data_IF_646288014112
#
_entry.id   IF_646288014112
#
_cell.length_a   1.000
_cell.length_b   1.000
_cell.length_c   1.000
_cell.angle_alpha   90.00
_cell.angle_beta   90.00
_cell.angle_gamma   90.00
#
_symmetry.space_group_name_H-M   'P 1'
#
loop_
_entity.id
_entity.type
_entity.pdbx_description
1 polymer ?
#
# COMPACT_ATOMS: atom_id res chain seq x y z
N UNK A 1 -16.05 27.05 2.95
CA UNK A 1 -16.14 26.12 1.79
C UNK A 1 -15.29 26.83 0.43
N UNK A 2 -14.15 26.30 -0.05
CA UNK A 2 -13.75 26.85 -0.95
C UNK A 2 -14.05 26.55 -2.15
N UNK A 3 -14.65 27.61 -3.29
CA UNK A 3 -16.06 27.02 -4.28
C UNK A 3 -14.57 26.76 -5.57
N UNK A 4 -13.06 26.61 -5.13
CA UNK A 4 -12.29 25.88 -6.61
C UNK A 4 -11.61 24.71 -6.07
N UNK A 5 -12.52 23.71 -5.72
CA UNK A 5 -12.24 22.45 -5.41
C UNK A 5 -12.79 21.94 -6.21
N UNK A 6 -11.52 21.16 -7.22
CA UNK A 6 -12.20 20.15 -8.10
C UNK A 6 -12.80 18.26 -8.09
N UNK A 7 -13.79 18.23 -8.25
CA UNK A 7 -14.66 16.77 -7.26
C UNK A 7 -13.79 15.76 -7.53
N UNK A 8 -13.99 14.52 -7.25
CA UNK A 8 -13.39 13.32 -7.62
C UNK A 8 -13.86 12.85 -9.16
N UNK A 9 -14.92 13.01 -8.78
CA UNK A 9 -16.07 12.45 -10.46
C UNK A 9 -15.18 13.56 -11.74
N UNK A 10 -14.76 14.77 -11.15
CA UNK A 10 -14.88 15.53 -12.35
C UNK A 10 -13.03 15.65 -12.64
N UNK A 11 -12.24 15.19 -11.67
CA UNK A 11 -11.01 14.78 -11.89
C UNK A 11 -10.98 13.79 -12.76
N UNK A 12 -11.47 12.69 -12.25
CA UNK A 12 -11.82 11.78 -12.87
C UNK A 12 -12.16 11.78 -14.88
N UNK A 13 -12.97 12.02 -14.85
CA UNK A 13 -14.06 12.86 -16.45
C UNK A 13 -12.68 13.50 -17.04
N UNK A 14 -12.12 14.45 -16.17
CA UNK A 14 -10.90 15.13 -17.22
C UNK A 14 -9.93 14.45 -17.53
N UNK A 15 -9.36 13.48 -16.63
CA UNK A 15 -8.48 12.45 -17.06
C UNK A 15 -8.59 11.29 -18.23
N UNK A 16 -9.84 10.87 -17.84
CA UNK A 16 -10.64 10.23 -19.07
C UNK A 16 -10.79 10.48 -20.33
N UNK A 17 -11.65 11.48 -20.35
CA UNK A 17 -11.67 12.53 -21.36
C UNK A 17 -10.23 12.70 -22.16
N UNK A 18 -8.87 12.50 -21.80
CA UNK A 18 -7.60 12.51 -22.24
C UNK A 18 -7.15 11.47 -22.72
N UNK A 19 -8.10 10.12 -22.64
CA UNK A 19 -8.33 8.82 -23.07
C UNK A 19 -6.61 8.03 -22.24
N UNK A 20 -6.20 8.67 -21.19
CA UNK A 20 -5.09 8.31 -20.51
C UNK A 20 -6.01 7.05 -19.04
N UNK A 21 -6.88 7.57 -18.76
CA UNK A 21 -7.83 6.27 -17.62
C UNK A 21 -8.62 5.52 -18.23
N UNK A 22 -8.53 4.06 -18.09
CA UNK A 22 -9.39 3.31 -18.17
C UNK A 22 -9.38 2.38 -18.04
N UNK A 23 -10.48 1.44 -18.04
CA UNK A 23 -10.61 0.10 -16.92
C UNK A 23 -10.15 -1.10 -17.92
N UNK A 24 -10.40 -2.01 -17.38
CA UNK A 24 -9.91 -3.18 -18.10
C UNK A 24 -11.02 -4.51 -18.31
N UNK A 25 -11.52 -5.52 -18.76
CA UNK A 25 -12.68 -5.99 -19.46
C UNK A 25 -12.18 -7.69 -19.97
N UNK A 26 -12.49 -8.61 -19.85
CA UNK A 26 -12.34 -9.48 -20.76
C UNK A 26 -13.34 -9.48 -21.72
N UNK A 27 -12.59 -10.08 -23.73
CA UNK A 27 -12.71 -10.06 -24.36
C UNK A 27 -13.71 -11.42 -24.46
N UNK A 28 -15.16 -11.02 -24.57
CA UNK A 28 -16.09 -12.45 -25.41
C UNK A 28 -16.63 -11.73 -26.06
N UNK A 29 -16.35 -12.34 -27.92
CA UNK A 29 -17.22 -12.01 -29.30
C UNK A 29 -18.51 -12.04 -29.06
N UNK A 30 -19.17 -12.88 -30.34
CA UNK A 30 -20.72 -13.03 -30.42
C UNK A 30 -20.96 -13.84 -31.42
N UNK A 31 -21.79 -14.88 -31.17
CA UNK A 31 -22.68 -15.88 -32.28
C UNK A 31 -24.05 -15.91 -32.21
N UNK A 32 -25.05 -15.65 -33.26
CA UNK A 32 -26.41 -15.62 -32.55
C UNK A 32 -26.69 -16.92 -33.36
N UNK A 33 -26.16 -18.13 -32.96
CA UNK A 33 -26.46 -19.31 -33.71
C UNK A 33 -26.27 -20.50 -32.50
N UNK A 34 -26.64 -20.76 -31.49
CA UNK A 34 -26.71 -22.27 -30.62
C UNK A 34 -27.42 -22.39 -29.74
N UNK A 35 -28.40 -23.13 -29.50
CA UNK A 35 -29.84 -23.23 -28.69
C UNK A 35 -29.03 -24.13 -27.53
N UNK A 36 -29.68 -24.30 -26.00
CA UNK A 36 -29.45 -23.22 -25.37
C UNK A 36 -28.98 -23.69 -23.84
N UNK A 37 -28.38 -24.78 -23.53
CA UNK A 37 -28.65 -25.47 -22.17
C UNK A 37 -27.68 -25.77 -21.34
N UNK A 38 -26.40 -25.34 -22.44
CA UNK A 38 -24.92 -25.84 -21.10
C UNK A 38 -23.81 -25.00 -21.63
N UNK A 39 -23.38 -23.90 -22.72
CA UNK A 39 -22.50 -22.89 -22.73
C UNK A 39 -22.62 -21.90 -21.69
N UNK A 40 -23.80 -21.29 -21.82
CA UNK A 40 -24.35 -20.37 -20.08
C UNK A 40 -23.22 -20.35 -18.99
N UNK A 41 -22.93 -22.06 -18.42
CA UNK A 41 -22.72 -21.86 -17.01
C UNK A 41 -21.18 -22.58 -16.93
N UNK A 42 -20.51 -22.05 -18.51
CA UNK A 42 -18.69 -22.70 -18.43
C UNK A 42 -18.59 -21.66 -18.00
N UNK A 43 -17.40 -21.87 -16.84
CA UNK A 43 -16.21 -20.64 -16.78
C UNK A 43 -15.51 -20.36 -17.95
N UNK A 44 -15.39 -19.22 -18.46
CA UNK A 44 -14.47 -18.45 -19.37
C UNK A 44 -13.07 -18.66 -18.11
N UNK A 45 -12.16 -19.03 -19.00
CA UNK A 45 -10.63 -18.46 -18.38
C UNK A 45 -10.27 -17.01 -17.98
N UNK A 46 -11.48 -16.01 -18.06
CA UNK A 46 -10.89 -15.53 -16.86
C UNK A 46 -11.79 -15.40 -15.71
N UNK A 47 -12.46 -16.83 -15.27
CA UNK A 47 -13.36 -16.82 -14.12
C UNK A 47 -14.50 -16.81 -13.96
N UNK A 48 -15.26 -15.70 -15.29
CA UNK A 48 -16.29 -15.56 -15.29
C UNK A 48 -17.03 -16.79 -15.62
N UNK A 49 -18.65 -16.96 -15.41
CA UNK A 49 -19.29 -17.28 -16.10
C UNK A 49 -19.78 -16.92 -17.43
N UNK A 50 -19.31 -17.42 -18.78
CA UNK A 50 -19.71 -16.90 -19.87
C UNK A 50 -21.11 -15.90 -20.16
N UNK A 51 -22.02 -16.35 -19.20
CA UNK A 51 -23.48 -15.33 -19.53
C UNK A 51 -23.49 -13.88 -18.61
N UNK A 52 -21.72 -13.94 -17.69
CA UNK A 52 -21.98 -13.08 -17.50
C UNK A 52 -21.11 -11.67 -17.80
N UNK A 53 -20.59 -12.03 -19.10
CA UNK A 53 -19.90 -11.17 -20.00
C UNK A 53 -20.68 -10.01 -20.15
N UNK A 54 -21.50 -10.17 -20.92
CA UNK A 54 -22.79 -9.38 -21.58
C UNK A 54 -23.61 -8.54 -20.58
N UNK A 55 -23.95 -8.89 -19.11
CA UNK A 55 -24.96 -8.12 -18.58
C UNK A 55 -23.97 -7.82 -17.24
N UNK A 56 -22.35 -7.45 -17.36
CA UNK A 56 -21.67 -6.46 -16.44
C UNK A 56 -21.29 -5.38 -16.80
N UNK A 57 -21.66 -5.09 -18.32
CA UNK A 57 -21.60 -3.83 -18.81
C UNK A 57 -20.15 -3.98 -19.78
N UNK A 58 -19.35 -4.93 -19.59
CA UNK A 58 -18.00 -5.22 -19.97
C UNK A 58 -17.99 -5.87 -21.22
N UNK A 59 -18.87 -6.63 -22.00
CA UNK A 59 -18.73 -6.91 -23.47
C UNK A 59 -18.33 -5.56 -24.49
N UNK A 60 -17.60 -5.27 -24.91
CA UNK A 60 -17.39 -4.01 -26.03
C UNK A 60 -18.99 -4.66 -26.98
N UNK A 61 -19.32 -3.48 -26.68
CA UNK A 61 -20.31 -3.15 -27.76
C UNK A 61 -19.89 -1.92 -28.39
N UNK A 62 -18.87 -1.98 -29.31
CA UNK A 62 -18.28 -0.97 -30.25
C UNK A 62 -18.91 -1.09 -31.47
N UNK A 63 -19.21 -0.33 -32.30
CA UNK A 63 -20.26 -0.09 -33.26
C UNK A 63 -19.84 -0.61 -34.33
N UNK A 64 -18.90 -1.58 -34.57
CA UNK A 64 -18.30 -2.60 -35.19
C UNK A 64 -19.32 -3.97 -34.87
N UNK A 65 -19.70 -4.04 -33.61
CA UNK A 65 -20.54 -5.57 -33.90
C UNK A 65 -22.10 -5.24 -34.59
N UNK A 66 -22.18 -4.21 -34.69
CA UNK A 66 -23.63 -3.74 -35.73
C UNK A 66 -23.35 -3.49 -36.92
N UNK A 67 -22.37 -3.98 -37.48
CA UNK A 67 -21.22 -4.60 -38.74
C UNK A 67 -21.65 -5.57 -39.01
N UNK A 68 -22.18 -6.43 -38.01
CA UNK A 68 -22.71 -8.36 -38.12
C UNK A 68 -21.50 -9.64 -39.14
N UNK A 69 -20.45 -9.49 -38.68
CA UNK A 69 -19.42 -9.82 -39.01
C UNK A 69 -18.07 -10.95 -38.31
N UNK A 70 -18.29 -11.17 -37.22
CA UNK A 70 -17.38 -11.34 -36.55
C UNK A 70 -18.01 -12.90 -35.52
N UNK A 71 -17.48 -14.03 -36.20
CA UNK A 71 -17.66 -15.27 -35.26
C UNK A 71 -16.95 -15.70 -34.17
N UNK A 72 -17.17 -15.89 -33.26
CA UNK A 72 -16.46 -16.31 -31.88
C UNK A 72 -15.77 -17.26 -32.04
N UNK A 73 -14.85 -17.20 -31.17
CA UNK A 73 -13.36 -18.85 -31.15
C UNK A 73 -13.81 -18.65 -29.45
N UNK A 74 -13.35 -19.77 -28.82
CA UNK A 74 -13.09 -19.75 -27.27
C UNK A 74 -11.11 -19.55 -27.32
N UNK A 75 -10.62 -18.99 -26.67
CA UNK A 75 -9.35 -19.20 -26.78
C UNK A 75 -9.10 -20.52 -25.99
N UNK A 76 -8.29 -21.10 -26.31
CA UNK A 76 -7.91 -22.68 -25.73
C UNK A 76 -7.12 -22.44 -24.58
N UNK A 77 -6.51 -21.25 -24.14
CA UNK A 77 -5.38 -21.67 -22.83
C UNK A 77 -5.40 -19.62 -22.82
N UNK A 78 -5.00 -19.41 -21.45
CA UNK A 78 -5.06 -18.13 -21.53
C UNK A 78 -3.24 -17.51 -21.90
N UNK A 79 -3.47 -17.31 -23.00
CA UNK A 79 -2.48 -16.80 -23.47
C UNK A 79 -1.92 -15.16 -23.39
N UNK A 80 -0.89 -15.00 -23.16
CA UNK A 80 -0.18 -13.92 -22.38
C UNK A 80 -1.63 -12.53 -22.69
N UNK A 81 -1.52 -11.55 -22.12
CA UNK A 81 -2.40 -10.71 -21.57
C UNK A 81 -3.05 -9.57 -22.63
N UNK A 82 -2.48 -9.87 -23.86
CA UNK A 82 -2.99 -8.91 -25.23
C UNK A 82 -4.28 -9.36 -25.69
N UNK A 83 -4.53 -10.35 -25.88
CA UNK A 83 -5.41 -11.35 -26.65
C UNK A 83 -6.90 -11.00 -25.64
N UNK A 84 -7.12 -11.25 -24.87
CA UNK A 84 -8.01 -11.65 -24.40
C UNK A 84 -9.57 -10.74 -23.15
N UNK A 85 -8.11 -10.05 -23.40
CA UNK A 85 -9.17 -8.39 -22.22
C UNK A 85 -8.32 -7.27 -23.19
N UNK A 86 -9.63 -5.87 -22.44
CA UNK A 86 -9.37 -5.24 -23.90
C UNK A 86 -9.39 -3.73 -22.89
N UNK A 87 -9.00 -2.58 -23.41
CA UNK A 87 -9.21 -1.49 -22.31
C UNK A 87 -9.94 -0.58 -22.32
N UNK A 88 -10.87 -0.06 -21.71
CA UNK A 88 -12.04 0.23 -22.55
C UNK A 88 -12.51 1.90 -21.40
N UNK A 89 -13.48 2.69 -21.86
CA UNK A 89 -13.33 4.05 -21.17
C UNK A 89 -14.18 3.57 -19.52
N UNK A 90 -13.02 4.63 -18.54
CA UNK A 90 -13.45 4.20 -17.15
C UNK A 90 -14.99 3.98 -17.06
N UNK A 91 -15.17 3.16 -16.12
CA UNK A 91 -16.95 2.53 -16.33
C UNK A 91 -17.43 2.67 -14.57
N UNK A 92 -16.16 2.06 -13.89
CA UNK A 92 -16.88 2.18 -12.17
C UNK A 92 -15.71 3.10 -11.06
N UNK A 93 -16.49 4.20 -11.15
CA UNK A 93 -15.91 5.64 -9.98
C UNK A 93 -17.16 6.06 -9.20
N UNK A 94 -16.40 7.02 -8.16
CA UNK A 94 -18.34 7.51 -7.19
C UNK A 94 -17.07 7.79 -6.07
N UNK A 95 -18.21 7.91 -4.99
CA UNK A 95 -17.92 8.10 -3.91
C UNK A 95 -19.33 6.96 -2.97
N UNK A 96 -18.78 6.47 -2.23
CA UNK A 96 -19.69 5.92 -1.20
C UNK A 96 -20.08 6.79 -0.35
N UNK A 97 -21.62 6.80 -0.17
CA UNK A 97 -22.54 7.00 1.12
C UNK A 97 -22.84 6.19 1.73
N UNK A 98 -22.60 6.39 2.92
CA UNK A 98 -22.52 7.92 3.82
C UNK A 98 -20.62 7.73 4.04
N UNK A 99 -20.14 7.13 4.04
CA UNK A 99 -18.58 7.10 4.73
C UNK A 99 -17.84 8.28 3.46
N UNK A 100 -18.02 8.51 2.42
CA UNK A 100 -17.34 9.61 1.48
C UNK A 100 -16.12 8.46 1.03
N UNK A 101 -16.16 7.60 1.29
CA UNK A 101 -15.19 6.43 0.55
C UNK A 101 -15.09 6.57 -0.98
N UNK A 102 -13.74 7.20 -1.69
CA UNK A 102 -13.69 7.48 -3.20
C UNK A 102 -13.58 5.85 -4.02
N UNK A 103 -14.09 5.88 -4.53
CA UNK A 103 -13.68 4.68 -5.51
C UNK A 103 -13.66 5.07 -6.99
N UNK A 104 -12.51 4.25 -7.86
CA UNK A 104 -12.04 4.22 -8.60
C UNK A 104 -11.71 2.15 -9.53
N UNK A 105 -12.40 2.25 -10.69
CA UNK A 105 -11.78 1.07 -11.34
C UNK A 105 -10.58 1.53 -12.55
N UNK A 106 -9.43 1.11 -12.83
CA UNK A 106 -8.52 1.26 -13.57
C UNK A 106 -7.87 -0.54 -14.14
N UNK A 107 -7.35 0.06 -15.09
CA UNK A 107 -6.49 -1.13 -16.13
C UNK A 107 -5.11 -1.43 -15.32
N UNK A 108 -4.84 -2.30 -14.65
CA UNK A 108 -3.65 -3.02 -13.42
C UNK A 108 -2.58 -2.12 -14.60
N UNK A 109 -2.63 -2.16 -15.72
CA UNK A 109 -1.30 -1.29 -16.60
C UNK A 109 -1.16 0.61 -16.45
N UNK A 110 -2.07 0.84 -15.90
CA UNK A 110 -1.80 2.27 -15.88
C UNK A 110 -0.20 2.68 -15.12
N UNK A 111 0.19 3.74 -15.39
CA UNK A 111 1.48 3.91 -15.28
C UNK A 111 0.87 4.81 -13.68
N UNK A 112 1.93 4.18 -12.68
CA UNK A 112 1.79 4.70 -10.95
C UNK A 112 2.10 6.38 -11.25
N UNK A 113 2.62 6.88 -12.08
CA UNK A 113 2.51 8.53 -11.77
C UNK A 113 1.38 9.16 -12.47
N UNK A 114 0.51 8.58 -13.14
CA UNK A 114 -0.50 8.84 -13.60
C UNK A 114 -1.43 8.97 -12.39
N UNK A 115 -1.58 7.79 -11.90
CA UNK A 115 -2.64 7.80 -10.52
C UNK A 115 -2.04 8.19 -9.23
N UNK A 116 -0.63 8.52 -8.66
CA UNK A 116 -0.13 8.99 -7.60
C UNK A 116 -0.54 10.36 -8.15
N UNK A 117 -0.59 11.35 -8.97
CA UNK A 117 -0.82 12.50 -9.60
C UNK A 117 -2.30 12.84 -9.16
N UNK A 118 -3.11 11.87 -9.75
CA UNK A 118 -4.65 11.71 -9.57
C UNK A 118 -5.12 12.05 -8.22
N UNK A 119 -4.49 11.36 -7.28
CA UNK A 119 -4.82 11.34 -5.81
C UNK A 119 -4.07 12.32 -5.02
N UNK A 120 -2.92 12.92 -5.35
CA UNK A 120 -2.40 14.37 -5.21
C UNK A 120 -3.14 15.19 -5.23
N UNK A 121 -3.64 15.27 -6.49
CA UNK A 121 -4.94 16.61 -6.93
C UNK A 121 -6.01 16.49 -6.10
N UNK A 122 -6.71 15.44 -5.73
CA UNK A 122 -7.76 15.23 -5.00
C UNK A 122 -7.63 15.53 -3.50
N UNK A 123 -5.71 15.53 -3.12
CA UNK A 123 -5.68 15.70 -1.80
C UNK A 123 -5.16 17.23 -1.45
N UNK A 124 -5.58 17.70 -2.89
CA UNK A 124 -5.09 19.46 -2.66
C UNK A 124 -3.66 19.66 -2.70
N UNK A 125 -3.32 18.76 -4.05
CA UNK A 125 -1.96 19.19 -4.43
C UNK A 125 -0.48 19.14 -3.81
N UNK A 126 -0.34 18.74 -2.27
CA UNK A 126 -0.14 19.09 -1.38
C UNK A 126 0.74 17.32 -1.62
N UNK A 127 2.33 17.14 -1.46
CA UNK A 127 3.13 15.94 -1.51
C UNK A 127 2.80 15.45 -0.16
N UNK A 128 2.52 13.93 0.68
CA UNK A 128 3.05 13.40 1.73
C UNK A 128 4.24 13.44 2.00
N UNK A 129 4.69 13.77 3.11
CA UNK A 129 5.72 13.92 4.10
C UNK A 129 6.30 12.46 4.33
N UNK A 130 5.10 11.60 4.44
CA UNK A 130 5.28 10.22 4.92
C UNK A 130 4.22 9.37 4.07
N UNK A 131 4.01 7.62 3.99
CA UNK A 131 3.82 6.69 3.89
C UNK A 131 4.03 5.56 4.70
N UNK A 132 2.92 5.30 5.09
CA UNK A 132 2.49 4.14 5.76
C UNK A 132 2.23 2.83 5.42
N UNK A 133 2.90 2.36 4.63
CA UNK A 133 3.05 1.05 4.67
C UNK A 133 2.26 -0.07 5.01
N UNK A 134 1.07 -0.15 4.82
CA UNK A 134 0.87 -1.58 6.07
C UNK A 134 0.42 -2.67 4.81
N UNK A 135 1.30 -3.66 5.37
CA UNK A 135 1.01 -4.94 4.75
C UNK A 135 0.55 -6.13 6.19
N UNK A 136 0.06 -7.50 5.74
CA UNK A 136 -0.56 -8.15 6.83
C UNK A 136 -1.70 -9.10 6.36
N UNK A 137 -2.47 -10.06 7.24
CA UNK A 137 -3.56 -10.76 6.84
C UNK A 137 -4.21 -10.65 6.06
N UNK A 138 -4.52 -10.83 4.33
CA UNK A 138 -5.66 -10.69 3.99
C UNK A 138 -7.27 -11.74 4.35
N UNK A 139 -6.75 -12.11 5.36
CA UNK A 139 -7.60 -13.20 5.89
C UNK A 139 -7.65 -12.25 7.46
N UNK A 140 -8.86 -12.96 8.16
CA UNK A 140 -8.96 -13.04 9.32
C UNK A 140 -7.73 -13.77 10.16
N UNK A 141 -7.42 -12.43 11.43
CA UNK A 141 -6.22 -13.04 12.07
C UNK A 141 -6.37 -12.28 13.49
N UNK A 142 -6.20 -13.10 14.64
CA UNK A 142 -5.93 -12.76 16.03
C UNK A 142 -4.79 -12.45 16.55
N UNK A 143 -4.72 -11.03 17.21
CA UNK A 143 -3.37 -10.56 18.45
C UNK A 143 -3.72 -10.49 19.59
N UNK A 144 -3.54 -10.39 20.56
CA UNK A 144 -3.67 -9.46 21.88
C UNK A 144 -4.37 -8.18 21.52
N UNK A 145 -5.53 -8.17 22.50
CA UNK A 145 -6.38 -6.86 22.24
C UNK A 145 -5.41 -5.72 22.56
N UNK A 146 -4.57 -6.06 23.38
CA UNK A 146 -3.61 -4.90 23.96
C UNK A 146 -2.49 -4.39 22.56
N UNK A 147 -2.20 -5.48 22.26
CA UNK A 147 -0.96 -5.10 20.66
C UNK A 147 -2.41 -4.80 19.57
N UNK A 148 -3.03 -4.97 19.82
CA UNK A 148 -4.40 -4.83 18.70
C UNK A 148 -4.25 -3.08 18.76
N UNK A 149 -4.94 -2.83 19.71
CA UNK A 149 -4.88 -1.05 20.53
C UNK A 149 -3.77 -0.39 19.75
N UNK A 150 -2.93 -0.67 20.23
CA UNK A 150 -1.40 0.01 20.39
C UNK A 150 -1.06 -0.16 19.02
N UNK A 151 -0.75 -1.22 18.06
CA UNK A 151 -0.82 -1.12 16.46
C UNK A 151 -1.49 -0.30 15.50
N UNK A 152 -3.03 -0.30 15.80
CA UNK A 152 -3.99 0.99 15.71
C UNK A 152 -4.04 2.51 15.84
N UNK A 153 -3.56 2.49 17.39
CA UNK A 153 -3.36 3.98 17.86
C UNK A 153 -1.74 4.59 16.98
N UNK A 154 -0.59 3.36 17.32
CA UNK A 154 0.55 3.98 16.83
C UNK A 154 0.41 4.32 15.63
N UNK A 155 -0.36 3.39 14.52
CA UNK A 155 -0.15 4.37 12.48
C UNK A 155 -0.86 5.15 12.88
N UNK A 156 -2.30 5.41 13.70
CA UNK A 156 -2.63 6.66 12.94
C UNK A 156 -2.57 8.07 14.03
N UNK A 157 -1.86 7.44 14.89
CA UNK A 157 -0.46 8.72 15.48
C UNK A 157 0.11 9.04 14.49
N UNK A 158 1.14 8.34 13.99
CA UNK A 158 1.89 8.56 13.11
C UNK A 158 1.65 8.94 12.20
N UNK A 159 0.23 8.55 11.67
CA UNK A 159 -0.35 9.14 10.15
C UNK A 159 -0.90 11.00 10.44
N UNK A 160 -0.71 11.01 11.57
CA UNK A 160 -2.25 12.32 11.71
C UNK A 160 -0.58 13.61 11.90
N UNK A 161 0.21 13.09 12.65
CA UNK A 161 1.48 13.48 13.15
C UNK A 161 2.29 14.20 11.77
N UNK A 162 2.53 13.09 11.03
CA UNK A 162 3.28 13.43 9.77
C UNK A 162 2.18 13.64 8.20
N UNK A 163 1.39 13.81 8.93
CA UNK A 163 0.52 14.14 7.42
C UNK A 163 0.49 12.80 6.68
N UNK A 164 0.69 11.76 7.05
CA UNK A 164 1.14 10.68 6.05
C UNK A 164 0.12 10.36 5.42
N UNK A 165 -0.02 9.18 4.51
CA UNK A 165 -0.49 8.43 4.02
C UNK A 165 -0.88 7.11 4.03
N UNK A 166 -1.14 6.51 4.39
CA UNK A 166 -1.75 4.89 4.99
C UNK A 166 -2.42 4.22 3.39
N UNK A 167 -1.53 3.28 3.07
CA UNK A 167 -1.65 2.29 2.39
C UNK A 167 -1.78 0.62 2.65
N UNK A 168 -3.25 0.23 2.18
CA UNK A 168 -3.37 -0.73 2.86
C UNK A 168 -3.93 -1.87 1.65
N UNK A 169 -4.49 -2.85 1.79
CA UNK A 169 -4.98 -3.84 0.85
C UNK A 169 -6.89 -3.27 -0.05
N UNK A 170 -7.32 -2.23 1.00
CA UNK A 170 -8.75 -1.98 0.57
C UNK A 170 -9.75 -2.90 0.87
N UNK A 171 -8.97 -3.80 1.10
CA UNK A 171 -10.40 -5.00 1.16
C UNK A 171 -10.88 -4.83 2.94
N UNK A 172 -12.40 -5.05 2.77
CA UNK A 172 -13.32 -4.98 4.44
C UNK A 172 -12.79 -6.48 5.00
N UNK A 173 -11.49 -7.10 4.84
CA UNK A 173 -10.91 -8.03 6.19
C UNK A 173 -9.53 -7.63 6.46
N UNK A 174 -9.68 -8.78 8.05
CA UNK A 174 -7.53 -8.40 7.96
C UNK A 174 -7.24 -7.24 8.80
N UNK A 175 -6.14 -6.86 8.29
CA UNK A 175 -5.08 -5.83 8.80
C UNK A 175 -5.96 -4.15 8.55
N UNK A 176 -6.33 -5.06 6.71
CA UNK A 176 -7.00 -3.37 6.06
C UNK A 176 -8.26 -3.07 6.58
N UNK A 177 -9.15 -3.57 7.53
CA UNK A 177 -10.47 -3.83 8.08
C UNK A 177 -10.02 -2.96 9.24
N UNK A 178 -8.94 -3.37 10.22
CA UNK A 178 -8.48 -3.41 11.07
C UNK A 178 -8.21 -1.84 11.21
N UNK A 179 -7.15 -1.41 10.35
CA UNK A 179 -7.01 -0.09 10.16
C UNK A 179 -7.91 0.69 9.76
N UNK A 180 -9.40 0.60 9.07
CA UNK A 180 -10.24 1.22 8.68
C UNK A 180 -11.18 1.53 9.77
N UNK A 181 -11.59 0.17 10.61
CA UNK A 181 -12.03 0.96 11.69
C UNK A 181 -11.13 1.56 13.02
N UNK A 182 -10.33 1.56 12.95
CA UNK A 182 -9.45 2.56 14.04
C UNK A 182 -9.31 3.54 13.61
N UNK A 183 -9.41 3.81 11.74
CA UNK A 183 -9.40 5.49 11.28
C UNK A 183 -10.78 6.06 11.73
N UNK A 184 -12.13 5.15 11.75
CA UNK A 184 -13.03 5.26 11.71
C UNK A 184 -13.73 5.93 13.33
N UNK A 185 -13.25 4.94 14.27
CA UNK A 185 -13.28 5.12 15.88
C UNK A 185 -12.92 6.51 16.30
N UNK A 186 -10.90 6.33 15.98
CA UNK A 186 -10.24 7.76 16.20
C UNK A 186 -10.26 9.26 15.30
N UNK A 187 -11.03 9.33 13.92
CA UNK A 187 -11.45 10.36 13.48
C UNK A 187 -13.11 10.77 14.48
N UNK A 188 -13.71 9.86 15.17
CA UNK A 188 -15.09 10.42 15.87
C UNK A 188 -14.71 11.22 17.60
N UNK A 189 -13.14 10.62 17.66
CA UNK A 189 -12.95 11.47 19.05
C UNK A 189 -12.33 13.16 18.70
N UNK A 190 -12.68 13.59 17.95
CA UNK A 190 -12.43 15.19 18.05
C UNK A 190 -10.68 15.55 18.60
N UNK A 191 -9.94 14.72 18.77
CA UNK A 191 -8.39 14.91 18.91
C UNK A 191 -7.51 14.82 17.97
N UNK A 192 -8.14 14.19 16.52
CA UNK A 192 -7.61 14.14 15.45
C UNK A 192 -7.87 15.58 14.22
N UNK A 193 -7.75 16.42 13.85
CA UNK A 193 -8.30 17.61 13.46
C UNK A 193 -8.20 17.33 11.80
N UNK A 194 -7.42 16.55 11.63
CA UNK A 194 -7.26 15.87 9.94
C UNK A 194 -7.42 14.48 9.73
N UNK A 195 -8.38 14.29 8.73
CA UNK A 195 -8.71 12.97 7.98
C UNK A 195 -7.81 12.30 7.50
N UNK A 196 -6.82 11.80 8.42
CA UNK A 196 -6.19 10.64 7.97
C UNK A 196 -6.17 10.27 6.41
N UNK A 197 -5.44 10.28 5.27
CA UNK A 197 -5.57 9.38 4.08
C UNK A 197 -5.17 8.44 3.86
N UNK A 198 -5.93 7.72 3.74
CA UNK A 198 -5.92 6.23 3.77
C UNK A 198 -6.46 5.29 2.43
N UNK A 199 -5.38 4.76 1.95
CA UNK A 199 -6.06 4.92 0.40
C UNK A 199 -5.58 3.04 0.57
N UNK A 200 -6.97 2.12 -0.35
CA UNK A 200 -6.82 1.05 -0.24
C UNK A 200 -6.57 0.34 -1.67
N UNK A 201 -5.78 -0.69 -2.24
CA UNK A 201 -5.48 -0.92 -3.46
C UNK A 201 -5.57 -2.11 -3.42
N UNK A 202 -6.42 -2.90 -4.17
CA UNK A 202 -6.95 -4.24 -4.45
C UNK A 202 -7.38 -4.25 -6.04
N UNK A 203 -7.75 -5.08 -6.43
CA UNK A 203 -8.03 -5.90 -7.58
C UNK A 203 -9.35 -5.92 -8.04
N UNK A 204 -10.20 -5.57 -8.68
CA UNK A 204 -11.55 -5.69 -9.13
C UNK A 204 -11.92 -7.18 -8.61
N UNK A 205 -11.15 -7.95 -9.58
CA UNK A 205 -11.40 -9.29 -9.80
C UNK A 205 -12.06 -10.22 -8.71
N UNK A 206 -11.50 -9.35 -7.03
CA UNK A 206 -11.49 -10.27 -5.77
C UNK A 206 -12.58 -9.64 -4.62
N UNK A 207 -13.10 -8.55 -5.18
CA UNK A 207 -14.42 -8.15 -5.14
C UNK A 207 -15.65 -8.92 -5.30
N UNK A 208 -16.12 -8.91 -3.95
CA UNK A 208 -17.33 -9.89 -4.28
C UNK A 208 -18.84 -9.21 -5.23
N UNK A 209 -19.41 -9.76 -5.55
CA UNK A 209 -20.45 -9.48 -6.74
C UNK A 209 -21.31 -8.61 -6.32
N UNK A 210 -22.08 -8.52 -5.18
CA UNK A 210 -22.57 -7.68 -4.63
C UNK A 210 -21.67 -5.86 -4.59
N UNK A 211 -20.70 -5.80 -3.58
CA UNK A 211 -20.07 -4.76 -3.65
C UNK A 211 -20.06 -4.47 -5.67
N UNK A 212 -19.73 -5.02 -6.58
CA UNK A 212 -19.14 -4.56 -7.52
C UNK A 212 -20.37 -4.11 -8.20
N UNK A 213 -21.50 -4.58 -7.83
CA UNK A 213 -23.06 -3.99 -8.42
C UNK A 213 -23.24 -2.67 -7.84
N UNK A 214 -23.03 -2.95 -6.30
CA UNK A 214 -23.43 -1.17 -5.95
C UNK A 214 -22.34 0.17 -6.31
N UNK A 215 -21.46 -0.86 -6.69
CA UNK A 215 -20.04 0.40 -7.26
C UNK A 215 -20.86 0.79 -8.71
N UNK A 216 -21.28 -0.24 -9.51
CA UNK A 216 -21.60 0.08 -10.73
C UNK A 216 -23.30 1.21 -10.82
N UNK A 217 -24.19 0.99 -9.80
CA UNK A 217 -25.31 2.12 -9.21
C UNK A 217 -25.04 2.98 -9.28
N UNK A 218 -23.63 3.01 -8.53
CA UNK A 218 -23.61 4.14 -7.88
C UNK A 218 -22.40 5.42 -8.65
N UNK A 219 -22.34 5.41 -9.53
CA UNK A 219 -21.73 5.95 -11.01
C UNK A 219 -22.40 6.85 -11.93
N UNK A 220 -23.81 7.15 -11.72
CA UNK A 220 -24.98 7.56 -12.09
C UNK A 220 -25.13 9.19 -11.62
N UNK A 221 -24.99 10.02 -11.70
CA UNK A 221 -25.03 11.50 -11.42
C UNK A 221 -27.05 11.70 -11.06
N UNK A 222 -27.36 10.73 -11.04
CA UNK A 222 -28.97 10.84 -10.52
C UNK A 222 -29.37 9.91 -9.87
N UNK A 223 -29.58 9.38 -8.96
CA UNK A 223 -30.38 7.96 -8.17
C UNK A 223 -32.12 8.04 -8.40
N UNK A 224 -32.52 6.87 -7.89
CA UNK A 224 -31.47 4.95 -8.04
C UNK A 224 -32.62 4.63 -9.13
N UNK A 225 -32.07 3.44 -9.62
CA UNK A 225 -32.95 2.24 -10.27
C UNK A 225 -32.34 1.17 -9.28
N UNK A 226 -33.57 1.17 -8.52
CA UNK A 226 -34.62 0.21 -7.23
C UNK A 226 -33.86 -1.22 -8.26
N UNK A 227 -32.46 -1.52 -8.17
CA UNK A 227 -32.23 -3.04 -7.68
C UNK A 227 -32.97 -3.45 -6.74
N UNK A 228 -34.06 -3.48 -6.35
CA UNK A 228 -34.01 -3.84 -5.06
C UNK A 228 -33.86 -6.06 -4.85
N UNK A 229 -32.81 -6.46 -5.22
CA UNK A 229 -32.75 -7.49 -4.93
C UNK A 229 -32.15 -7.12 -3.02
N UNK A 230 -33.04 -8.03 -2.27
CA UNK A 230 -33.31 -8.49 -0.98
C UNK A 230 -31.56 -9.19 -0.92
N UNK A 231 -30.59 -8.14 -0.80
CA UNK A 231 -29.82 -8.69 0.32
C UNK A 231 -30.11 -9.53 1.42
N UNK A 232 -30.43 -10.48 1.61
CA UNK A 232 -30.58 -11.69 2.83
C UNK A 232 -29.74 -11.10 4.25
N UNK A 233 -30.36 -10.85 5.01
CA UNK A 233 -30.23 -10.51 6.25
C UNK A 233 -29.76 -10.65 7.02
N UNK A 234 -28.92 -12.23 6.16
CA UNK A 234 -27.90 -13.25 7.31
C UNK A 234 -26.69 -12.93 6.19
N UNK A 235 -26.24 -11.74 5.61
CA UNK A 235 -24.89 -11.57 4.85
C UNK A 235 -23.97 -10.58 5.78
N UNK A 236 -23.41 -11.74 6.96
CA UNK A 236 -22.65 -11.16 7.78
C UNK A 236 -21.42 -10.68 6.73
N UNK A 237 -20.15 -10.05 7.83
CA UNK A 237 -19.33 -9.08 7.62
C UNK A 237 -18.81 -9.33 6.01
N UNK A 238 -19.27 -8.90 4.68
CA UNK A 238 -18.79 -9.55 3.23
C UNK A 238 -17.11 -9.22 3.43
N UNK A 239 -16.66 -9.97 3.49
CA UNK A 239 -15.09 -10.07 3.97
C UNK A 239 -14.60 -9.82 2.93
N UNK A 240 -14.97 -9.81 1.62
CA UNK A 240 -14.71 -9.28 -0.39
C UNK A 240 -15.09 -8.29 -0.09
N UNK A 241 -15.62 -7.51 0.62
CA UNK A 241 -16.21 -6.08 -0.05
C UNK A 241 -15.13 -5.25 0.08
N UNK A 242 -15.36 -3.41 -0.43
CA UNK A 242 -14.46 -2.99 -0.14
C UNK A 242 -14.18 -2.29 1.19
N UNK A 243 -12.78 -1.77 1.46
CA UNK A 243 -13.03 -1.60 2.81
C UNK A 243 -13.68 0.16 3.15
N UNK A 244 -14.96 0.25 3.77
CA UNK A 244 -16.19 1.56 3.42
C UNK A 244 -14.87 3.01 4.38
N UNK A 245 -14.36 2.94 5.41
CA UNK A 245 -13.73 3.87 6.39
C UNK A 245 -12.63 4.56 5.68
N UNK A 246 -12.19 3.45 4.68
CA UNK A 246 -10.99 4.48 3.49
C UNK A 246 -10.98 5.16 3.52
N UNK A 247 -10.10 6.52 2.79
CA UNK A 247 -10.70 7.84 1.92
C UNK A 247 -10.50 7.36 0.39
N UNK A 248 -9.74 6.47 -0.09
CA UNK A 248 -9.85 5.73 -1.37
C UNK A 248 -9.69 4.64 -1.62
N UNK A 249 -10.33 4.15 -2.24
CA UNK A 249 -10.24 2.53 -3.13
C UNK A 249 -10.02 2.60 -4.56
N UNK A 250 -8.36 2.08 -4.44
CA UNK A 250 -8.42 1.97 -6.18
C UNK A 250 -8.29 0.32 -6.61
N UNK A 251 -9.10 0.80 -7.48
CA UNK A 251 -9.47 -1.08 -7.75
C UNK A 251 -8.85 -1.51 -9.29
N UNK A 252 -7.65 -1.96 -9.45
CA UNK A 252 -7.01 -2.43 -10.05
C UNK A 252 -7.91 -3.73 -11.03
N UNK A 253 -8.04 -3.71 -12.50
CA UNK A 253 -8.13 -4.49 -13.37
C UNK A 253 -7.47 -5.25 -14.18
N UNK A 254 -7.40 -6.56 -14.05
CA UNK A 254 -6.56 -7.56 -15.69
C UNK A 254 -7.32 -7.96 -16.54
N UNK A 255 -8.72 -7.56 -16.34
CA UNK A 255 -10.14 -8.59 -16.83
C UNK A 255 -9.71 -9.79 -16.73
N UNK A 256 -9.47 -10.56 -15.31
CA UNK A 256 -10.20 -11.69 -14.57
C UNK A 256 -10.07 -11.36 -13.04
N UNK A 257 -10.99 -12.61 -12.89
CA UNK A 257 -11.75 -12.62 -11.58
C UNK A 257 -11.02 -13.34 -10.82
N UNK A 258 -10.76 -13.24 -9.74
CA UNK A 258 -9.76 -14.20 -8.67
C UNK A 258 -7.90 -13.82 -8.62
N UNK A 259 -7.60 -12.66 -9.64
CA UNK A 259 -6.27 -12.53 -9.53
C UNK A 259 -6.33 -11.08 -8.48
N UNK A 260 -5.14 -11.64 -7.82
CA UNK A 260 -4.98 -10.92 -6.76
C UNK A 260 -3.76 -9.91 -6.86
N UNK A 261 -3.86 -8.55 -6.29
CA UNK A 261 -2.66 -7.34 -6.68
C UNK A 261 -1.30 -8.19 -6.11
N UNK A 262 -0.66 -7.85 -7.00
CA UNK A 262 0.97 -8.34 -6.58
C UNK A 262 1.03 -7.11 -5.95
N UNK A 263 2.03 -7.21 -5.33
CA UNK A 263 2.69 -6.37 -4.43
C UNK A 263 3.39 -5.26 -4.62
N UNK A 264 4.20 -5.82 -5.99
CA UNK A 264 4.66 -5.11 -7.08
C UNK A 264 3.74 -3.42 -7.38
N UNK A 265 2.18 -3.36 -7.52
CA UNK A 265 1.89 -1.91 -7.73
C UNK A 265 1.91 -1.30 -6.62
N UNK A 266 1.98 -2.14 -5.11
CA UNK A 266 1.89 -0.87 -4.17
C UNK A 266 3.50 -0.52 -3.87
N UNK A 267 4.38 -1.18 -4.56
CA UNK A 267 5.73 -0.77 -4.14
C UNK A 267 6.05 0.17 -5.13
N UNK A 268 5.57 0.15 -6.24
CA UNK A 268 5.86 1.21 -7.69
C UNK A 268 5.16 2.49 -7.41
N UNK A 269 3.98 2.36 -6.58
CA UNK A 269 2.73 3.86 -6.36
C UNK A 269 3.82 4.42 -5.12
N UNK A 270 4.42 3.37 -4.22
CA UNK A 270 5.82 3.94 -2.94
C UNK A 270 6.70 4.83 -3.71
N UNK A 271 7.50 3.91 -4.87
CA UNK A 271 8.57 4.46 -5.38
C UNK A 271 8.40 5.97 -5.91
N UNK A 272 7.08 6.29 -6.86
CA UNK A 272 7.10 7.13 -7.62
C UNK A 272 6.51 8.17 -6.46
N UNK A 273 6.32 7.83 -5.03
CA UNK A 273 5.55 8.93 -4.41
C UNK A 273 7.02 9.64 -3.53
N UNK A 274 8.01 8.11 -3.79
CA UNK A 274 9.37 8.81 -3.00
C UNK A 274 9.99 9.64 -3.62
N UNK A 275 10.03 10.00 -5.55
CA UNK A 275 10.80 10.34 -5.98
C UNK A 275 10.70 12.05 -5.93
N UNK A 276 11.88 12.55 -5.45
CA UNK A 276 12.03 14.11 -4.90
C UNK A 276 11.08 14.82 -5.59
N UNK A 277 11.06 16.08 -5.51
CA UNK A 277 10.64 17.29 -6.42
C UNK A 277 11.80 18.56 -6.34
N UNK A 278 11.63 19.20 -7.19
CA UNK A 278 12.32 20.51 -8.11
C UNK A 278 11.98 20.85 -6.65
N UNK A 279 10.96 21.07 -5.97
CA UNK A 279 10.88 22.03 -4.68
C UNK A 279 11.60 21.58 -3.60
N UNK A 280 12.41 20.25 -3.32
CA UNK A 280 13.10 19.45 -2.05
C UNK A 280 11.77 19.35 -1.27
N UNK A 281 11.07 18.89 -1.55
CA UNK A 281 10.14 17.95 -0.79
C UNK A 281 10.61 16.30 -1.47
N UNK A 282 10.69 15.57 0.08
CA UNK A 282 10.98 14.49 -0.19
C UNK A 282 10.00 13.56 0.86
N UNK A 283 9.77 12.99 0.74
CA UNK A 283 8.12 11.57 0.98
C UNK A 283 9.33 10.83 1.11
N UNK A 284 9.02 10.52 2.59
CA UNK A 284 9.43 9.37 3.56
C UNK A 284 8.78 7.94 3.20
N UNK A 285 8.52 6.82 3.01
CA UNK A 285 8.22 5.65 3.41
C UNK A 285 9.08 4.36 4.27
N UNK A 286 7.58 4.02 5.29
CA UNK A 286 7.55 2.64 5.83
C UNK A 286 6.69 1.82 5.50
N UNK A 287 7.44 0.72 5.33
CA UNK A 287 6.52 -0.58 5.84
C UNK A 287 6.44 -1.30 6.75
N UNK A 288 5.10 -1.69 7.41
CA UNK A 288 4.59 -1.95 8.33
C UNK A 288 4.41 -3.33 8.42
N UNK A 289 4.47 -4.60 8.77
CA UNK A 289 4.20 -6.37 8.92
C UNK A 289 3.47 -6.42 9.55
N UNK A 290 2.19 -7.00 9.88
CA UNK A 290 1.37 -7.63 10.91
C UNK A 290 1.15 -8.60 10.31
N UNK A 291 1.60 -9.75 11.37
CA UNK A 291 1.07 -11.10 11.28
C UNK A 291 1.97 -11.84 9.31
N UNK A 292 1.44 -11.02 8.27
CA UNK A 292 1.94 -11.30 7.12
C UNK A 292 2.25 -12.66 6.35
N UNK A 293 1.97 -13.14 5.34
CA UNK A 293 2.19 -14.05 4.80
C UNK A 293 3.58 -14.53 4.08
N UNK A 294 4.13 -15.67 3.40
CA UNK A 294 5.14 -15.95 2.79
C UNK A 294 5.50 -15.51 1.49
N UNK A 295 4.57 -14.75 1.57
CA UNK A 295 4.59 -13.59 -0.09
C UNK A 295 4.69 -12.55 0.26
N UNK A 296 4.64 -11.85 0.98
CA UNK A 296 5.01 -10.88 2.00
C UNK A 296 6.29 -10.47 1.74
N UNK A 297 7.11 -11.85 1.81
CA UNK A 297 8.65 -11.71 1.53
C UNK A 297 9.02 -11.06 0.28
N UNK A 298 8.40 -11.35 -0.74
CA UNK A 298 8.59 -10.12 -2.12
C UNK A 298 8.60 -8.48 -1.62
N UNK A 299 7.59 -7.85 -0.89
CA UNK A 299 7.48 -6.92 -0.42
C UNK A 299 8.70 -6.40 0.05
N UNK A 300 8.75 -7.48 1.18
CA UNK A 300 10.12 -6.94 2.03
C UNK A 300 11.91 -6.54 1.51
N UNK A 301 11.48 -7.80 0.48
CA UNK A 301 13.01 -7.43 -1.15
C UNK A 301 13.03 -6.02 -1.49
N UNK A 302 11.82 -5.28 -1.94
CA UNK A 302 11.63 -4.30 -2.76
C UNK A 302 11.84 -3.17 -2.25
N UNK A 303 10.86 -3.48 -1.06
CA UNK A 303 11.31 -2.33 0.18
C UNK A 303 12.87 -2.23 0.49
N UNK A 304 13.83 -3.02 0.87
CA UNK A 304 15.08 -3.06 0.73
C UNK A 304 16.14 -2.63 0.20
N UNK A 305 15.61 -3.43 -1.33
CA UNK A 305 16.16 -2.52 -2.49
C UNK A 305 16.31 -1.25 -2.58
N UNK A 306 14.88 -0.78 -2.20
CA UNK A 306 14.16 0.96 -2.18
C UNK A 306 15.37 1.80 -1.02
N UNK A 307 15.58 1.11 0.12
CA UNK A 307 16.34 1.52 0.86
C UNK A 307 15.08 2.15 2.28
N UNK A 308 14.24 1.53 2.04
CA UNK A 308 13.02 1.52 3.22
C UNK A 308 13.14 0.90 4.36
N UNK A 309 13.23 2.07 5.51
CA UNK A 309 12.58 1.37 6.68
C UNK A 309 11.25 0.18 6.75
N UNK A 310 11.56 -0.98 7.42
CA UNK A 310 10.32 -1.90 7.33
C UNK A 310 10.48 -2.09 9.84
N UNK A 311 9.45 -1.91 9.83
CA UNK A 311 8.65 -2.46 10.59
C UNK A 311 8.12 -3.28 11.15
N UNK A 312 8.28 -4.59 12.12
CA UNK A 312 8.01 -5.74 12.23
C UNK A 312 7.15 -5.49 14.00
N UNK A 313 5.83 -5.85 13.46
CA UNK A 313 4.71 -6.05 14.89
C UNK A 313 4.79 -7.30 15.62
N UNK A 314 5.58 -7.56 16.61
CA UNK A 314 5.99 -8.99 17.02
C UNK A 314 4.24 -8.95 18.22
N UNK A 315 4.59 -10.33 18.27
CA UNK A 315 3.23 -11.08 18.92
C UNK A 315 1.98 -10.72 17.93
N UNK A 316 2.02 -10.57 16.79
CA UNK A 316 1.11 -10.40 15.55
C UNK A 316 0.74 -11.59 14.45
N UNK A 317 2.19 -12.36 15.25
CA UNK A 317 2.10 -14.02 14.45
C UNK A 317 2.49 -13.73 12.83
N UNK A 318 2.59 -15.02 12.67
CA UNK A 318 3.16 -15.47 11.07
C UNK A 318 4.43 -14.96 10.86
N UNK A 319 4.60 -14.42 9.63
CA UNK A 319 5.93 -13.72 9.54
C UNK A 319 6.63 -12.64 10.10
N UNK A 320 5.90 -11.85 10.46
CA UNK A 320 6.24 -10.59 11.39
C UNK A 320 6.55 -11.47 12.77
N UNK A 321 6.46 -12.54 13.38
CA UNK A 321 7.31 -13.30 14.52
C UNK A 321 8.15 -14.02 13.94
N UNK A 322 8.39 -14.73 12.70
CA UNK A 322 9.53 -15.14 12.21
C UNK A 322 10.42 -14.28 11.98
N UNK A 323 10.08 -13.33 11.29
CA UNK A 323 11.50 -12.27 11.25
C UNK A 323 11.98 -11.73 12.73
N UNK A 324 11.09 -11.39 13.69
CA UNK A 324 11.15 -10.78 14.91
C UNK A 324 12.04 -11.35 15.50
N UNK A 325 11.87 -12.81 15.77
CA UNK A 325 12.62 -14.17 16.04
C UNK A 325 13.65 -14.32 15.80
N UNK A 326 14.12 -14.14 14.62
CA UNK A 326 15.73 -14.30 14.23
C UNK A 326 16.02 -13.19 14.24
N UNK A 327 15.54 -11.89 14.09
CA UNK A 327 16.44 -10.85 14.53
C UNK A 327 17.05 -10.77 15.71
N UNK A 328 16.28 -10.93 16.50
CA UNK A 328 16.46 -11.03 17.94
C UNK A 328 17.60 -11.87 18.19
N UNK A 329 17.35 -13.29 17.92
CA UNK A 329 18.63 -14.43 18.28
C UNK A 329 19.63 -13.95 17.74
N UNK A 330 19.88 -13.75 16.12
CA UNK A 330 21.13 -13.29 15.63
C UNK A 330 21.89 -11.87 16.64
N UNK A 331 20.78 -11.27 17.16
CA UNK A 331 21.31 -9.77 18.05
C UNK A 331 21.62 -10.40 18.84
N UNK A 332 21.62 -11.49 19.50
CA UNK A 332 22.23 -12.56 20.41
C UNK A 332 23.20 -13.22 20.50
N UNK A 333 23.58 -13.98 19.21
CA UNK A 333 24.88 -14.59 18.67
C UNK A 333 26.12 -13.46 18.84
N UNK A 334 27.30 -13.97 19.56
CA UNK A 334 28.57 -13.86 19.88
C UNK A 334 28.94 -12.79 18.66
N UNK A 335 29.54 -11.93 19.17
CA UNK A 335 29.62 -10.06 18.45
C UNK A 335 30.88 -10.74 17.41
N UNK A 336 31.76 -11.23 16.89
CA UNK A 336 32.48 -11.79 16.08
C UNK A 336 31.27 -12.78 14.82
N UNK A 337 30.22 -13.07 14.96
CA UNK A 337 29.57 -14.27 14.07
C UNK A 337 29.23 -12.57 12.86
N UNK A 338 28.85 -13.16 11.66
CA UNK A 338 28.08 -12.58 10.57
C UNK A 338 26.88 -12.52 11.19
N UNK A 339 26.04 -11.27 11.02
CA UNK A 339 24.10 -11.02 11.69
C UNK A 339 23.70 -11.72 10.11
N UNK A 340 23.73 -13.09 10.22
CA UNK A 340 22.68 -13.73 9.13
C UNK A 340 22.40 -14.75 9.96
N UNK A 341 21.22 -15.22 10.04
CA UNK A 341 20.80 -16.67 10.20
C UNK A 341 20.95 -18.10 9.32
N UNK A 342 21.29 -19.18 10.62
CA UNK A 342 21.60 -20.28 9.28
C UNK A 342 20.46 -20.85 8.71
N UNK A 343 20.24 -21.43 7.53
CA UNK A 343 18.99 -22.18 7.27
C UNK A 343 18.21 -23.44 8.50
N UNK A 344 18.96 -23.10 8.97
CA UNK A 344 18.00 -24.52 10.49
C UNK A 344 17.54 -23.69 11.50
N UNK A 345 18.28 -22.42 11.62
CA UNK A 345 16.97 -21.42 12.17
C UNK A 345 15.85 -20.70 11.39
N UNK A 346 16.17 -20.68 10.46
CA UNK A 346 14.64 -19.88 9.76
C UNK A 346 13.93 -21.47 9.61
N UNK A 347 14.62 -22.37 8.91
CA UNK A 347 13.15 -23.72 8.93
C UNK A 347 12.79 -24.03 10.50
N UNK A 348 13.07 -24.10 11.65
CA UNK A 348 12.67 -24.06 12.94
C UNK A 348 11.84 -22.69 12.82
N UNK A 349 12.10 -21.84 12.66
CA UNK A 349 11.28 -20.26 12.99
C UNK A 349 10.06 -20.45 11.97
N UNK A 350 10.42 -20.93 10.92
CA UNK A 350 8.72 -21.00 9.77
C UNK A 350 8.38 -22.18 10.44
N UNK A 351 8.56 -23.29 10.98
CA UNK A 351 8.00 -24.75 11.77
C UNK A 351 6.69 -24.12 12.62
N UNK A 352 7.76 -23.56 13.65
CA UNK A 352 6.92 -22.94 14.62
C UNK A 352 5.79 -22.00 14.05
N UNK A 353 6.16 -21.05 13.37
CA UNK A 353 4.37 -20.18 12.93
C UNK A 353 3.93 -20.72 11.58
N UNK A 354 4.57 -21.10 10.82
CA UNK A 354 3.75 -22.06 9.99
C UNK A 354 4.00 -23.48 9.32
N UNK A 355 3.09 -24.10 10.74
CA UNK A 355 3.18 -25.78 10.28
C UNK A 355 3.11 -26.28 8.94
N UNK A 356 2.15 -25.71 8.23
CA UNK A 356 1.12 -26.04 7.12
C UNK A 356 2.07 -25.77 5.75
N UNK A 357 2.78 -25.03 5.60
CA UNK A 357 4.04 -24.91 4.33
C UNK A 357 4.35 -26.35 3.61
N UNK A 358 4.27 -26.26 2.73
CA UNK A 358 5.02 -27.34 2.23
C UNK A 358 6.57 -26.99 2.05
N UNK A 359 7.33 -28.20 1.16
CA UNK A 359 8.49 -28.25 1.21
C UNK A 359 9.29 -27.18 0.09
N UNK A 360 8.92 -26.91 -1.01
CA UNK A 360 8.71 -26.00 -1.96
C UNK A 360 8.75 -24.67 -1.30
N UNK A 361 7.59 -24.60 -0.61
CA UNK A 361 7.59 -23.02 0.20
C UNK A 361 8.33 -22.69 0.88
N UNK A 362 8.65 -23.86 2.03
CA UNK A 362 10.08 -23.57 2.64
C UNK A 362 11.37 -23.53 2.32
N UNK A 363 11.37 -24.18 1.09
CA UNK A 363 12.81 -24.07 0.42
C UNK A 363 12.90 -21.96 0.14
N UNK A 364 11.69 -21.90 -0.55
CA UNK A 364 11.69 -20.79 -1.25
C UNK A 364 11.90 -19.40 0.22
N UNK A 365 11.19 -19.55 0.98
CA UNK A 365 11.17 -18.83 2.55
C UNK A 365 12.37 -18.85 2.66
N UNK A 366 13.04 -19.66 3.23
CA UNK A 366 14.40 -20.02 3.60
C UNK A 366 15.60 -18.99 2.96
N UNK A 367 15.48 -19.47 1.39
CA UNK A 367 16.17 -18.51 0.61
C UNK A 367 16.18 -17.12 0.49
N UNK A 368 14.76 -16.78 0.78
CA UNK A 368 14.42 -15.12 0.44
C UNK A 368 14.81 -14.51 1.95
N UNK A 369 14.32 -15.18 2.91
CA UNK A 369 14.85 -14.57 4.28
C UNK A 369 16.31 -14.28 4.18
N UNK A 370 17.07 -15.40 3.99
CA UNK A 370 18.64 -15.51 3.75
C UNK A 370 19.02 -13.95 3.27
N UNK A 371 18.21 -13.43 2.31
CA UNK A 371 18.91 -12.54 1.32
C UNK A 371 18.31 -11.18 1.88
N UNK A 372 17.18 -11.18 3.00
CA UNK A 372 16.64 -10.22 3.84
C UNK A 372 17.61 -9.77 5.01
N UNK A 373 17.57 -10.62 5.78
CA UNK A 373 18.51 -10.70 6.94
C UNK A 373 20.13 -10.75 6.71
N UNK A 374 20.41 -9.91 6.14
CA UNK A 374 22.28 -9.24 6.16
C UNK A 374 22.70 -8.27 6.75
N UNK A 375 23.53 -8.54 7.19
CA UNK A 375 24.57 -7.40 8.01
C UNK A 375 24.21 -6.10 7.09
N UNK A 376 24.10 -6.04 5.77
CA UNK A 376 23.73 -4.69 5.44
C UNK A 376 22.41 -4.01 5.05
N UNK A 377 21.83 -4.98 5.44
CA UNK A 377 20.24 -4.76 5.45
C UNK A 377 19.52 -4.16 7.25
N UNK A 378 20.61 -4.64 7.96
CA UNK A 378 20.29 -4.66 9.48
C UNK A 378 19.44 -3.29 9.75
N UNK A 379 19.66 -1.99 9.33
CA UNK A 379 19.49 -0.66 10.00
C UNK A 379 18.38 -0.76 8.99
N UNK A 380 17.31 -1.11 8.04
CA UNK A 380 16.40 -1.07 8.02
C UNK A 380 15.08 -1.87 8.57
N UNK A 381 15.55 -3.06 9.51
CA UNK A 381 15.03 -4.04 10.01
C UNK A 381 14.60 -3.20 11.25
N UNK A 382 13.23 -3.28 11.56
CA UNK A 382 13.11 -2.78 13.05
C UNK A 382 11.84 -3.52 13.79
N UNK A 383 11.74 -4.01 15.11
CA UNK A 383 11.13 -4.76 15.78
C UNK A 383 10.24 -3.87 16.69
N UNK A 384 9.03 -3.88 16.81
CA UNK A 384 7.86 -3.63 17.96
C UNK A 384 8.02 -4.54 18.56
N UNK A 385 7.94 -3.97 20.20
CA UNK A 385 7.68 -5.40 20.86
C UNK A 385 7.09 -4.32 22.02
N UNK A 386 5.64 -5.11 22.68
CA UNK A 386 4.91 -4.28 23.83
C UNK A 386 5.69 -4.61 24.97
N UNK A 387 7.38 -5.32 25.33
CA UNK A 387 8.04 -5.39 26.27
C UNK A 387 8.89 -4.44 26.34
N UNK A 388 8.93 -3.93 25.10
CA UNK A 388 10.32 -3.29 25.14
C UNK A 388 9.93 -1.78 24.34
N UNK A 389 9.41 -1.41 23.81
CA UNK A 389 9.37 -0.13 23.13
C UNK A 389 8.03 0.29 23.73
N UNK A 390 7.90 1.68 23.96
CA UNK A 390 7.12 2.59 24.54
C UNK A 390 5.53 2.32 23.62
N UNK A 391 5.39 2.75 22.15
CA UNK A 391 4.36 2.63 21.15
C UNK A 391 4.88 2.28 19.81
N UNK A 392 4.11 2.12 19.19
CA UNK A 392 4.35 1.95 17.20
C UNK A 392 5.11 3.04 16.97
N UNK A 393 4.20 4.25 17.12
CA UNK A 393 4.68 5.35 16.39
C UNK A 393 5.90 5.67 16.70
N UNK A 394 6.30 5.87 17.76
CA UNK A 394 7.73 6.09 18.06
C UNK A 394 8.95 4.98 17.00
N UNK A 395 8.43 3.93 17.42
CA UNK A 395 9.50 2.27 16.20
C UNK A 395 9.30 3.67 15.01
N UNK A 396 8.05 3.74 14.34
CA UNK A 396 8.39 4.12 12.77
C UNK A 396 9.36 5.25 12.61
N UNK A 397 9.05 6.07 13.24
CA UNK A 397 10.07 7.22 13.69
C UNK A 397 11.08 6.89 13.38
N UNK A 398 11.92 6.21 14.48
CA UNK A 398 13.02 5.84 14.89
C UNK A 398 13.45 5.02 13.79
N UNK A 399 12.88 4.07 12.87
CA UNK A 399 12.91 3.35 12.01
C UNK A 399 13.39 4.64 10.53
N UNK A 400 12.91 5.17 10.42
CA UNK A 400 13.00 6.40 9.29
C UNK A 400 14.92 7.03 10.19
N UNK A 401 14.53 7.72 11.23
CA UNK A 401 15.45 8.07 11.51
C UNK A 401 17.04 6.97 11.38
N UNK A 402 16.87 5.80 11.90
CA UNK A 402 18.51 5.11 11.76
C UNK A 402 18.70 5.07 9.87
N UNK A 403 17.41 4.80 8.81
CA UNK A 403 18.00 4.61 7.71
C UNK A 403 18.56 6.04 7.18
N UNK A 404 17.82 7.19 7.69
CA UNK A 404 18.42 8.41 6.82
C UNK A 404 19.66 8.78 7.37
N UNK A 405 20.23 8.82 8.88
CA UNK A 405 21.54 8.67 9.40
C UNK A 405 22.44 8.08 8.34
N UNK A 406 21.76 6.52 8.41
CA UNK A 406 23.11 5.85 7.41
C UNK A 406 23.39 6.02 6.00
N UNK A 407 21.93 6.85 5.42
CA UNK A 407 22.33 7.35 4.28
C UNK A 407 22.66 8.52 3.95
N UNK A 408 23.26 9.26 5.46
CA UNK A 408 23.98 10.56 5.31
C UNK A 408 25.09 10.53 5.88
N UNK A 409 25.73 8.71 6.62
CA UNK A 409 26.80 8.61 6.49
C UNK A 409 27.59 7.85 5.76
N UNK A 410 26.98 7.14 4.63
CA UNK A 410 27.63 6.46 3.57
C UNK A 410 27.54 7.87 2.23
N UNK A 411 26.70 8.62 2.11
CA UNK A 411 26.93 9.73 1.34
C UNK A 411 28.50 10.91 1.42
N UNK A 412 28.65 10.73 2.93
CA UNK A 412 29.60 11.68 3.67
C UNK A 412 30.80 10.83 3.22
N UNK A 413 30.75 9.47 3.48
CA UNK A 413 31.92 8.66 2.72
C UNK A 413 32.13 8.26 1.55
N UNK A 414 31.03 8.85 0.73
CA UNK A 414 31.27 8.91 -0.80
C UNK A 414 31.36 9.90 -1.46
N UNK A 415 31.73 11.21 -0.79
CA UNK A 415 32.01 12.69 -1.50
C UNK A 415 33.09 12.76 -2.06
N UNK A 416 32.84 13.03 -3.82
CA UNK A 416 33.11 13.88 -4.15
C UNK A 416 33.75 14.95 -4.22
N UNK A 417 34.60 15.78 -4.37
CA UNK A 417 34.10 17.75 -3.91
C UNK A 417 33.56 18.08 -4.85
N UNK A 418 32.94 17.75 -5.38
CA UNK A 418 32.41 18.36 -6.44
C UNK A 418 30.85 18.83 -6.36
N UNK A 419 30.37 17.99 -5.44
CA UNK A 419 29.04 18.30 -5.12
C UNK A 419 27.84 19.86 -4.85
N UNK A 420 27.59 20.87 -5.71
CA UNK A 420 26.88 22.05 -5.68
C UNK A 420 26.73 22.43 -4.05
N UNK A 421 27.22 23.48 -3.11
CA UNK A 421 26.21 23.85 -2.46
C UNK A 421 24.91 23.77 -2.05
N UNK A 422 24.08 24.13 -3.25
CA UNK A 422 22.61 24.54 -3.15
C UNK A 422 21.59 22.71 -3.22
N UNK A 423 22.53 22.21 -3.85
CA UNK A 423 21.97 20.70 -3.72
C UNK A 423 22.29 19.91 -2.58
N UNK A 424 23.26 20.34 -1.58
CA UNK A 424 23.44 19.66 -0.15
C UNK A 424 22.52 21.09 0.64
N UNK A 425 22.46 22.30 0.48
CA UNK A 425 21.45 23.19 1.37
C UNK A 425 20.29 22.35 1.42
N UNK A 426 19.29 21.87 -0.12
CA UNK A 426 18.25 21.43 -0.07
C UNK A 426 18.16 20.16 0.93
N UNK A 427 18.61 19.19 0.50
CA UNK A 427 18.84 18.18 1.37
C UNK A 427 18.31 18.35 2.41
N UNK A 428 19.25 19.15 3.31
CA UNK A 428 19.53 19.19 4.48
C UNK A 428 18.20 19.94 5.33
N UNK A 429 17.82 20.70 4.41
CA UNK A 429 15.82 21.63 4.79
C UNK A 429 15.08 20.67 4.97
N UNK A 430 15.06 19.50 3.87
CA UNK A 430 14.14 18.32 4.24
C UNK A 430 14.41 17.27 5.43
N UNK A 431 15.49 17.04 6.05
CA UNK A 431 16.08 16.10 6.90
C UNK A 431 15.56 17.18 9.00
N UNK A 432 15.87 18.54 8.37
CA UNK A 432 15.82 19.62 9.25
C UNK A 432 14.44 19.83 9.71
N UNK A 433 13.24 19.74 8.47
CA UNK A 433 11.82 19.79 8.56
C UNK A 433 11.39 18.05 9.52
N UNK A 434 12.03 17.39 8.91
CA UNK A 434 11.69 15.81 9.49
C UNK A 434 12.07 16.09 11.11
N UNK A 435 13.27 16.29 11.31
CA UNK A 435 14.07 16.50 12.99
C UNK A 435 12.75 17.44 13.98
N UNK A 436 12.53 18.75 13.42
CA UNK A 436 11.80 19.74 13.59
C UNK A 436 10.53 19.45 14.13
N UNK A 437 9.99 18.77 12.96
CA UNK A 437 8.48 17.39 13.39
C UNK A 437 8.76 17.19 14.66
N UNK A 438 9.81 16.31 14.55
CA UNK A 438 9.97 15.52 15.55
C UNK A 438 9.89 15.80 16.88
N UNK A 439 10.68 17.36 17.30
CA UNK A 439 11.12 18.04 18.55
C UNK A 439 9.90 18.58 18.92
N UNK A 440 9.10 18.96 17.84
CA UNK A 440 7.56 19.83 17.84
C UNK A 440 6.85 18.73 19.27
N UNK A 441 6.57 17.44 18.48
CA UNK A 441 5.65 16.52 19.44
C UNK A 441 5.88 16.17 20.75
N UNK A 442 7.28 16.41 21.22
CA UNK A 442 7.32 16.41 22.67
C UNK A 442 7.52 14.86 22.98
N UNK A 443 7.56 13.49 22.52
CA UNK A 443 7.37 12.55 22.87
C UNK A 443 8.47 11.84 23.14
N UNK A 444 9.70 12.78 22.99
CA UNK A 444 11.25 11.84 23.45
C UNK A 444 11.76 11.82 24.21
N UNK A 445 11.58 11.31 25.53
CA UNK A 445 12.35 10.77 26.98
C UNK A 445 13.34 10.00 26.21
N UNK A 446 13.44 9.27 24.65
CA UNK A 446 14.81 8.56 24.42
C UNK A 446 15.26 8.74 22.80
N UNK A 447 15.05 9.54 22.18
CA UNK A 447 15.49 10.39 21.03
C UNK A 447 15.82 11.83 21.11
N UNK A 448 15.36 12.63 22.10
CA UNK A 448 15.97 13.97 22.41
C UNK A 448 16.97 14.21 22.73
N UNK A 449 17.61 13.53 23.60
CA UNK A 449 19.50 13.60 23.47
C UNK A 449 19.95 13.28 22.28
N UNK A 450 19.75 12.43 21.15
CA UNK A 450 20.33 12.45 19.88
C UNK A 450 19.92 13.83 18.66
N UNK A 451 19.09 14.21 18.86
CA UNK A 451 18.11 15.47 17.94
C UNK A 451 18.90 16.75 19.01
N UNK A 452 19.16 16.96 20.17
CA UNK A 452 19.70 17.84 21.10
C UNK A 452 20.97 17.76 20.82
N UNK A 453 21.87 16.41 20.49
CA UNK A 453 23.60 16.27 20.72
C UNK A 453 23.95 16.87 18.56
N UNK A 454 22.72 16.64 18.17
CA UNK A 454 22.56 17.23 16.50
C UNK A 454 22.61 18.51 16.35
N UNK A 455 21.59 19.03 17.02
CA UNK A 455 21.47 20.47 17.25
C UNK A 455 22.77 21.71 17.55
N UNK A 456 22.79 20.52 18.91
CA UNK A 456 24.88 21.02 19.34
C UNK A 456 25.79 21.24 18.32
N UNK A 457 26.13 20.06 17.40
CA UNK A 457 26.14 19.83 16.37
C UNK A 457 26.32 21.25 15.58
N UNK A 458 25.32 21.57 14.85
CA UNK A 458 24.70 22.56 14.29
C UNK A 458 25.01 23.39 14.64
N UNK A 459 25.29 23.97 15.89
CA UNK A 459 25.08 25.48 16.71
C UNK A 459 26.57 25.44 16.67
N UNK A 460 27.92 24.43 16.45
CA UNK A 460 28.84 24.40 16.41
C UNK A 460 29.63 24.31 15.37
N UNK A 461 29.24 23.81 14.63
CA UNK A 461 29.81 23.82 13.11
C UNK A 461 28.98 25.38 11.96
N UNK A 462 28.16 26.13 12.66
CA UNK A 462 27.65 27.28 11.93
C UNK A 462 28.92 28.67 12.87
N UNK A 463 29.51 28.23 13.80
CA UNK A 463 30.21 29.01 14.58
C UNK A 463 31.79 28.77 13.95
N UNK A 464 31.94 27.55 13.70
CA UNK A 464 33.37 27.12 13.36
C UNK A 464 33.21 27.73 11.10
N UNK A 465 32.34 27.49 10.83
CA UNK A 465 31.77 28.30 9.53
C UNK A 465 31.92 29.97 9.18
N UNK A 466 31.45 30.39 10.59
CA UNK A 466 31.81 31.85 10.45
C UNK A 466 32.98 32.21 10.55
N UNK A 467 33.41 31.61 12.16
CA UNK A 467 35.77 32.40 12.05
C UNK A 467 36.46 31.75 10.95
N UNK A 468 35.98 30.69 9.62
CA UNK A 468 36.79 30.57 8.51
C UNK A 468 36.33 31.47 7.70
N UNK A 469 35.33 32.34 7.54
CA UNK A 469 34.92 33.53 6.97
C UNK A 469 35.27 35.11 7.30
N UNK A 470 35.43 35.19 8.43
CA UNK A 470 36.38 36.48 9.25
C UNK A 470 37.67 36.32 9.42
N UNK A 471 38.54 35.61 8.57
CA UNK A 471 39.81 35.65 8.34
C UNK A 471 40.37 36.36 7.12
#
# INVERSE_FOLDING_TARGET
>A
MDENTQSWVDLIIKRSGNCKFKSRTCCIYNIKSISPDNIQDQLCPCGRMIRLHSSTGDSLETAEAKRGNTKFKHPNEFLEGNKHSVAVPVNVFGTLQPSGCKYLRLDVRLPMKDLFQLILEDCGGQKPALILSVYGGAKYFTMTEQLEKEFIRGVIDAATMANAWILTTGINNGVSKLVGEGISHYSLLREYPNKVKCIGMTMWGTINENTRLELKSASCINPPLKCERQIPKDVGEDREAIERNHTHCILFDSGKLHDYLSDSQRHHFVTEACKDTDNGHTCYAVTIIVEGGVHSLEVLRHDIEGKRPIVLIQGSGRLADVLAMLIEQTSNSDRNQYWKPSSEEIEQALERFYPNLNFSEVSSAVKQIQKILTQENRHLLHVFSLHRDKNVAETIFKAIFTVTQKKTELEYNQKDKNESLEQEQQRRTGEDKLVDLALEWNYFDGVLPILQARQNERINNKKDFIQVNTC
#
